data_IF_632214800517
#
_entry.id   IF_632214800517
#
_cell.length_a   1.000
_cell.length_b   1.000
_cell.length_c   1.000
_cell.angle_alpha   90.00
_cell.angle_beta   90.00
_cell.angle_gamma   90.00
#
_symmetry.space_group_name_H-M   'P 1'
#
loop_
_entity.id
_entity.type
_entity.pdbx_description
1 polymer ?
#
# COMPACT_ATOMS: atom_id res chain seq x y z
N UNK A 1 11.39 -1.52 16.19
CA UNK A 1 10.55 -1.06 16.34
C UNK A 1 10.37 -0.23 17.75
N UNK A 2 9.67 1.02 18.65
CA UNK A 2 10.24 1.69 19.49
C UNK A 2 8.62 1.94 20.20
N UNK A 3 9.07 2.27 21.68
CA UNK A 3 7.95 3.08 22.33
C UNK A 3 8.17 4.67 21.93
N UNK A 4 6.89 5.23 22.06
CA UNK A 4 7.10 6.73 21.91
C UNK A 4 6.20 7.52 23.00
N UNK A 5 6.48 8.42 23.64
CA UNK A 5 5.66 8.78 24.57
C UNK A 5 4.72 10.20 24.16
N UNK A 6 3.81 10.31 24.39
CA UNK A 6 3.40 11.39 24.22
C UNK A 6 2.93 12.11 25.23
N UNK A 7 2.97 13.63 25.38
CA UNK A 7 2.27 14.20 26.99
C UNK A 7 1.22 15.22 26.36
N UNK A 8 0.21 15.06 27.67
CA UNK A 8 -1.00 15.80 27.23
C UNK A 8 -1.32 16.67 28.21
N UNK A 9 -1.81 17.50 28.48
CA UNK A 9 -2.41 18.52 29.82
C UNK A 9 -3.80 18.54 29.87
N UNK A 10 -3.97 17.94 30.80
CA UNK A 10 -5.74 17.67 31.00
C UNK A 10 -5.78 18.69 32.49
N UNK A 11 -6.98 19.43 32.76
CA UNK A 11 -7.34 19.54 34.20
C UNK A 11 -5.64 19.83 34.79
N UNK A 12 -5.00 20.64 34.07
CA UNK A 12 -3.55 21.09 35.09
C UNK A 12 -2.75 19.79 35.54
N UNK A 13 -3.05 18.85 35.18
CA UNK A 13 -2.29 17.41 35.55
C UNK A 13 -1.97 17.35 34.12
N UNK A 14 -0.30 16.64 34.02
CA UNK A 14 0.68 16.09 33.25
C UNK A 14 0.36 14.74 32.58
N UNK A 15 -0.48 14.68 31.81
CA UNK A 15 -0.89 12.97 31.11
C UNK A 15 0.45 12.27 30.36
N UNK A 16 0.91 11.42 30.51
CA UNK A 16 2.10 10.52 29.47
C UNK A 16 1.29 9.49 28.63
N UNK A 17 1.24 9.53 28.12
CA UNK A 17 1.18 8.15 26.83
C UNK A 17 1.41 7.67 26.10
N UNK A 18 1.70 6.44 26.01
CA UNK A 18 2.33 5.16 25.39
C UNK A 18 2.20 4.78 23.77
N UNK A 19 3.02 4.66 22.86
CA UNK A 19 2.40 4.20 21.84
C UNK A 19 3.67 3.32 21.31
N UNK A 20 3.67 2.25 20.49
CA UNK A 20 4.19 1.66 19.78
C UNK A 20 4.36 1.72 18.57
N UNK A 21 5.39 2.52 18.18
CA UNK A 21 5.84 2.67 16.63
C UNK A 21 6.99 2.57 16.32
N UNK A 22 6.94 2.12 14.87
CA UNK A 22 7.62 1.63 13.49
C UNK A 22 8.55 3.22 12.79
N UNK A 23 9.35 2.89 12.47
CA UNK A 23 10.28 3.88 11.97
C UNK A 23 10.41 3.14 10.77
N UNK A 24 9.59 4.07 9.78
CA UNK A 24 9.40 3.46 8.08
C UNK A 24 10.11 4.23 7.20
N UNK A 25 11.24 3.48 6.68
CA UNK A 25 12.29 4.36 5.42
C UNK A 25 11.36 4.59 4.68
N UNK A 26 11.34 5.47 3.96
CA UNK A 26 10.76 5.77 2.38
C UNK A 26 11.94 6.80 1.52
N UNK A 27 11.66 6.75 0.58
CA UNK A 27 12.56 7.41 -0.54
C UNK A 27 12.70 9.13 0.07
N UNK A 28 11.35 9.48 0.38
CA UNK A 28 10.86 10.95 1.18
C UNK A 28 11.45 10.88 2.67
N UNK A 29 12.59 10.05 3.28
CA UNK A 29 12.38 10.30 4.38
C UNK A 29 11.97 9.31 5.75
N UNK A 30 12.39 9.02 6.97
CA UNK A 30 11.76 8.22 7.51
C UNK A 30 10.24 8.86 8.52
N UNK A 31 9.51 8.01 7.87
CA UNK A 31 7.71 8.57 8.91
C UNK A 31 7.63 7.31 10.10
N UNK A 32 6.59 8.08 11.15
CA UNK A 32 6.66 7.25 12.04
C UNK A 32 5.40 6.55 11.92
N UNK A 33 4.76 5.21 12.18
CA UNK A 33 3.67 4.33 11.94
C UNK A 33 3.58 4.20 13.24
N UNK A 34 2.29 4.70 13.97
CA UNK A 34 1.90 3.94 15.36
C UNK A 34 1.59 2.99 14.91
N UNK A 35 1.44 1.66 15.25
CA UNK A 35 1.62 -0.07 15.44
C UNK A 35 0.28 0.28 16.79
N UNK A 36 0.78 0.58 17.53
CA UNK A 36 -0.39 0.36 19.07
C UNK A 36 -0.32 0.99 20.01
N UNK A 37 -1.61 1.72 20.80
CA UNK A 37 -1.76 2.83 21.54
C UNK A 37 -1.32 1.98 22.59
N UNK A 38 -1.07 2.28 24.07
CA UNK A 38 -0.99 1.46 25.54
C UNK A 38 -1.34 2.45 26.38
N UNK A 39 -1.71 3.43 26.17
CA UNK A 39 -2.57 4.08 27.03
C UNK A 39 -1.02 5.18 28.16
N UNK A 40 -1.32 4.93 29.53
CA UNK A 40 -0.61 5.44 30.50
C UNK A 40 0.17 4.25 31.02
N UNK A 41 1.12 3.85 30.83
CA UNK A 41 2.65 2.57 31.23
C UNK A 41 3.12 3.05 32.64
N UNK A 42 3.34 2.44 33.75
CA UNK A 42 3.60 2.40 34.98
C UNK A 42 5.19 2.20 34.42
N UNK A 43 6.09 2.00 35.66
CA UNK A 43 7.69 2.16 34.92
C UNK A 43 8.08 0.65 34.42
N UNK A 44 7.25 -0.41 35.32
CA UNK A 44 7.61 -2.06 34.92
C UNK A 44 6.95 -2.23 33.57
N UNK A 45 5.45 -1.83 33.59
CA UNK A 45 4.75 -2.31 32.22
C UNK A 45 5.90 -1.46 31.02
N UNK A 46 6.52 -0.38 31.59
CA UNK A 46 7.11 0.34 30.15
C UNK A 46 8.24 -0.96 29.73
N UNK A 47 9.16 -1.60 30.60
CA UNK A 47 10.70 -2.41 30.58
C UNK A 47 9.94 -3.55 29.94
N UNK A 48 9.06 -3.82 30.26
CA UNK A 48 8.35 -5.62 29.57
C UNK A 48 8.19 -5.03 28.29
N UNK A 49 7.51 -4.13 27.68
CA UNK A 49 7.73 -3.68 26.33
C UNK A 49 8.47 -3.44 25.54
N UNK A 50 9.68 -2.64 26.48
CA UNK A 50 11.04 -2.48 25.38
C UNK A 50 11.58 -3.54 25.36
N UNK A 51 11.44 -4.69 26.25
CA UNK A 51 12.01 -5.80 26.09
C UNK A 51 11.53 -6.68 25.03
N UNK A 52 10.55 -6.69 24.88
CA UNK A 52 9.40 -7.21 23.51
C UNK A 52 9.62 -6.88 22.19
N UNK A 53 10.03 -5.61 22.48
CA UNK A 53 10.67 -5.26 20.50
C UNK A 53 11.96 -5.38 20.00
N UNK A 54 13.04 -6.07 20.69
CA UNK A 54 13.93 -6.19 21.19
C UNK A 54 14.51 -7.11 19.82
N UNK A 55 13.37 -7.75 18.75
CA UNK A 55 14.35 -9.11 17.85
C UNK A 55 13.79 -8.78 16.29
N UNK A 56 14.86 -8.68 15.25
CA UNK A 56 15.27 -8.84 14.25
C UNK A 56 15.46 -8.15 13.15
N UNK A 57 16.68 -8.92 12.55
CA UNK A 57 17.32 -8.26 11.51
C UNK A 57 17.63 -9.50 10.38
N UNK A 58 17.30 -8.52 9.24
CA UNK A 58 17.35 -9.26 7.83
C UNK A 58 18.51 -8.82 6.95
N UNK A 59 19.56 -9.43 6.96
CA UNK A 59 21.19 -8.90 6.20
C UNK A 59 21.28 -9.72 5.11
N UNK A 60 20.99 -9.45 4.32
CA UNK A 60 21.95 -9.56 2.91
C UNK A 60 21.03 -9.59 1.92
N UNK A 61 21.21 -8.36 1.24
CA UNK A 61 20.89 -8.10 -0.24
C UNK A 61 21.19 -7.96 -1.28
N UNK A 62 21.31 -9.22 -1.64
CA UNK A 62 21.61 -9.66 -3.06
C UNK A 62 20.51 -10.52 -4.10
N UNK A 63 20.43 -9.92 -4.79
CA UNK A 63 19.54 -11.00 -5.88
C UNK A 63 20.31 -12.03 -7.10
N UNK A 64 20.56 -13.33 -6.85
CA UNK A 64 20.30 -14.30 -7.49
C UNK A 64 19.72 -15.07 -7.99
N UNK A 65 19.56 -15.49 -9.14
CA UNK A 65 18.89 -16.71 -9.96
C UNK A 65 18.96 -18.39 -9.29
N UNK A 66 17.55 -18.40 -8.89
CA UNK A 66 18.12 -19.65 -8.32
C UNK A 66 17.44 -20.46 -9.33
N UNK A 67 17.52 -22.01 -9.66
CA UNK A 67 16.58 -23.07 -9.71
C UNK A 67 16.31 -24.23 -8.99
N UNK A 68 14.71 -24.17 -8.58
CA UNK A 68 14.42 -25.04 -7.48
C UNK A 68 13.79 -26.19 -7.72
N UNK A 69 14.46 -27.41 -7.17
CA UNK A 69 13.72 -28.69 -6.87
C UNK A 69 13.16 -28.86 -5.76
N UNK A 70 12.41 -30.18 -6.06
CA UNK A 70 11.90 -31.32 -4.92
C UNK A 70 13.03 -30.91 -3.89
N UNK A 71 12.86 -31.49 -2.25
CA UNK A 71 14.07 -32.07 -2.07
C UNK A 71 13.76 -33.94 -1.96
N UNK A 72 13.43 -34.59 -2.82
CA UNK A 72 13.21 -35.56 -2.63
C UNK A 72 13.91 -35.70 -3.86
N UNK A 73 14.65 -34.51 -5.65
CA UNK A 73 15.07 -35.07 -6.46
C UNK A 73 16.11 -34.43 -6.41
N UNK A 74 17.54 -35.41 -7.12
CA UNK A 74 18.82 -34.45 -6.96
C UNK A 74 18.73 -33.47 -8.31
N UNK A 75 19.00 -32.13 -8.34
CA UNK A 75 19.08 -31.02 -9.50
C UNK A 75 20.41 -32.19 -10.44
N UNK A 76 20.15 -31.43 -11.84
CA UNK A 76 21.26 -31.81 -12.31
C UNK A 76 22.40 -31.28 -12.71
N UNK A 77 23.30 -31.74 -12.96
CA UNK A 77 24.93 -31.19 -12.60
C UNK A 77 25.40 -29.82 -13.29
N UNK A 78 25.07 -29.69 -14.26
CA UNK A 78 25.18 -28.48 -14.98
C UNK A 78 24.32 -27.06 -14.40
N UNK A 79 23.37 -27.22 -13.51
CA UNK A 79 22.47 -26.14 -13.04
C UNK A 79 23.38 -25.91 -11.87
N UNK A 80 23.80 -24.15 -12.09
CA UNK A 80 24.68 -23.10 -10.95
C UNK A 80 24.46 -23.00 -9.74
N UNK A 81 23.24 -23.07 -9.43
CA UNK A 81 22.24 -22.64 -8.17
C UNK A 81 21.40 -23.63 -8.01
N UNK A 82 20.98 -24.95 -7.62
CA UNK A 82 20.21 -25.73 -7.80
C UNK A 82 19.67 -25.57 -6.05
N UNK A 83 18.62 -25.46 -5.88
CA UNK A 83 18.13 -25.46 -4.73
C UNK A 83 16.73 -26.34 -4.55
N UNK A 84 17.05 -27.40 -3.12
CA UNK A 84 16.34 -28.21 -2.96
C UNK A 84 15.66 -27.92 -1.76
N UNK A 85 13.72 -27.68 -2.22
CA UNK A 85 12.67 -26.97 -1.17
C UNK A 85 12.28 -28.51 -0.62
N UNK A 86 11.99 -28.10 0.78
CA UNK A 86 10.88 -28.74 1.76
C UNK A 86 9.60 -27.66 1.47
N UNK A 87 9.08 -28.51 0.82
CA UNK A 87 7.79 -27.98 0.59
C UNK A 87 6.79 -28.06 1.78
N UNK A 88 6.89 -29.31 2.58
CA UNK A 88 6.25 -29.69 3.96
C UNK A 88 6.77 -28.58 5.13
N UNK A 89 7.98 -28.26 4.71
CA UNK A 89 8.47 -26.79 5.44
C UNK A 89 8.19 -25.41 5.46
N UNK A 90 7.34 -25.52 3.87
CA UNK A 90 7.56 -23.72 3.54
C UNK A 90 6.70 -23.20 4.51
N UNK A 91 6.79 -21.68 4.92
CA UNK A 91 6.59 -21.03 5.77
C UNK A 91 5.69 -19.45 4.92
N UNK A 92 4.45 -18.99 4.53
CA UNK A 92 4.02 -17.44 4.30
C UNK A 92 4.44 -17.06 5.08
N UNK A 93 5.18 -15.52 4.80
CA UNK A 93 5.67 -14.66 5.39
C UNK A 93 4.96 -13.56 4.33
N UNK A 94 4.26 -12.84 5.23
CA UNK A 94 3.89 -11.78 4.46
C UNK A 94 3.03 -11.63 3.10
N UNK A 95 2.30 -12.35 3.65
CA UNK A 95 0.82 -12.61 1.98
C UNK A 95 0.54 -11.50 1.89
N UNK A 96 0.35 -11.19 0.80
CA UNK A 96 -0.34 -9.70 0.30
C UNK A 96 -1.06 -10.24 -0.53
N UNK A 97 -2.35 -8.98 -0.67
CA UNK A 97 -3.43 -9.33 -1.47
C UNK A 97 -2.91 -8.77 -3.52
N UNK A 98 -2.29 -9.67 -3.96
CA UNK A 98 -1.82 -9.44 -5.28
C UNK A 98 -2.64 -9.27 -6.32
N UNK A 99 -3.57 -10.65 -6.41
CA UNK A 99 -4.94 -10.46 -7.53
C UNK A 99 -5.68 -9.47 -7.62
N UNK A 100 -5.97 -9.18 -6.66
CA UNK A 100 -6.89 -8.08 -6.45
C UNK A 100 -6.30 -6.96 -6.69
N UNK A 101 -5.24 -6.70 -6.28
CA UNK A 101 -4.48 -5.27 -7.00
C UNK A 101 -4.26 -5.02 -8.32
N UNK A 102 -3.55 -5.79 -9.02
CA UNK A 102 -3.53 -6.37 -10.07
C UNK A 102 -4.68 -6.06 -11.34
N UNK A 103 -5.75 -6.63 -10.82
CA UNK A 103 -6.96 -6.40 -11.47
C UNK A 103 -8.00 -5.26 -10.99
N UNK A 104 -7.54 -4.41 -10.14
CA UNK A 104 -7.84 -2.87 -10.08
C UNK A 104 -6.93 -2.29 -11.17
N UNK A 105 -6.03 -2.35 -10.79
CA UNK A 105 -4.97 -1.65 -12.31
C UNK A 105 -5.27 -2.20 -13.23
N UNK A 106 -5.48 -3.41 -13.84
CA UNK A 106 -5.94 -3.53 -15.04
C UNK A 106 -7.47 -2.87 -15.47
N UNK A 107 -8.05 -2.99 -14.89
CA UNK A 107 -9.62 -1.67 -14.83
C UNK A 107 -9.39 -0.81 -15.09
N UNK A 108 -8.62 0.05 -14.31
CA UNK A 108 -7.73 1.14 -13.85
C UNK A 108 -7.17 1.49 -15.28
N UNK A 109 -6.03 0.72 -16.15
CA UNK A 109 -5.71 1.09 -17.28
C UNK A 109 -6.61 1.14 -18.65
N UNK A 110 -7.79 0.17 -18.75
CA UNK A 110 -8.91 -0.21 -19.56
C UNK A 110 -10.02 1.15 -19.40
N UNK A 111 -10.06 2.09 -18.64
CA UNK A 111 -10.60 3.09 -18.22
C UNK A 111 -9.76 4.51 -18.60
N UNK A 112 -8.56 4.40 -19.22
CA UNK A 112 -7.62 5.50 -19.61
C UNK A 112 -7.63 6.76 -18.66
N UNK A 113 -7.48 6.05 -17.52
CA UNK A 113 -7.75 6.94 -16.16
C UNK A 113 -6.09 7.39 -16.00
N UNK A 114 -4.99 7.00 -16.44
CA UNK A 114 -4.02 7.50 -16.63
C UNK A 114 -3.90 9.17 -17.05
N UNK A 115 -4.59 8.81 -18.19
CA UNK A 115 -4.61 9.92 -19.51
C UNK A 115 -5.59 11.31 -18.75
N UNK A 116 -6.71 10.74 -17.92
CA UNK A 116 -6.95 11.73 -17.07
C UNK A 116 -6.73 12.43 -16.30
N UNK A 117 -5.95 11.61 -15.70
CA UNK A 117 -5.68 12.10 -14.16
C UNK A 117 -3.61 12.64 -14.13
N UNK A 118 -2.84 12.37 -15.12
CA UNK A 118 -1.42 12.60 -15.33
C UNK A 118 -1.71 14.08 -15.10
N UNK A 119 -2.51 14.99 -16.25
CA UNK A 119 -2.07 16.42 -16.69
C UNK A 119 -3.14 16.73 -14.88
N UNK A 120 -3.51 16.35 -14.23
CA UNK A 120 -4.78 16.70 -12.90
C UNK A 120 -3.95 16.73 -11.68
N UNK A 121 -3.14 15.74 -11.63
CA UNK A 121 -2.30 15.18 -10.38
C UNK A 121 -0.63 15.65 -10.72
N UNK A 122 -0.51 16.34 -10.74
CA UNK A 122 1.29 17.11 -10.93
C UNK A 122 2.46 16.23 -9.71
N UNK A 123 3.45 15.85 -10.24
CA UNK A 123 3.98 15.54 -8.89
C UNK A 123 4.12 16.73 -7.72
N UNK A 124 4.18 16.23 -6.80
CA UNK A 124 4.13 17.52 -5.72
C UNK A 124 5.49 17.85 -5.72
N UNK A 125 6.30 19.36 -5.08
CA UNK A 125 7.48 19.37 -5.11
C UNK A 125 8.59 18.99 -4.14
N UNK A 126 7.47 17.90 -3.72
CA UNK A 126 8.62 17.16 -2.61
C UNK A 126 8.81 15.62 -2.82
N UNK A 127 8.52 15.63 -4.34
CA UNK A 127 8.15 14.24 -5.17
C UNK A 127 7.31 13.70 -4.91
N UNK A 128 5.51 13.80 -4.36
CA UNK A 128 4.42 12.77 -4.19
C UNK A 128 3.86 12.70 -5.50
N UNK A 129 4.47 11.85 -6.10
CA UNK A 129 3.45 10.95 -7.22
C UNK A 129 1.72 10.62 -6.72
N UNK A 130 1.18 11.72 -6.98
CA UNK A 130 -0.41 11.78 -6.84
C UNK A 130 -1.37 10.84 -7.35
N UNK A 131 -0.83 10.46 -8.83
CA UNK A 131 -1.59 9.27 -9.03
C UNK A 131 -1.82 8.14 -8.66
N UNK A 132 -0.20 7.73 -8.34
CA UNK A 132 -0.03 6.37 -7.20
C UNK A 132 -1.20 6.07 -6.30
N UNK A 133 -0.90 7.81 -5.26
CA UNK A 133 -1.70 8.08 -4.30
C UNK A 133 -3.42 7.44 -4.58
N UNK A 134 -4.03 8.20 -5.74
CA UNK A 134 -5.76 7.85 -6.33
C UNK A 134 -5.50 6.88 -6.44
N UNK A 135 -4.36 5.73 -7.41
CA UNK A 135 -4.63 4.87 -7.78
C UNK A 135 -4.43 3.72 -6.36
N UNK A 136 -3.93 3.46 -5.65
CA UNK A 136 -4.29 3.33 -4.31
C UNK A 136 -5.21 3.35 -3.58
N UNK A 137 -6.06 4.45 -3.54
CA UNK A 137 -7.24 4.95 -2.69
C UNK A 137 -8.13 4.49 -3.38
N UNK A 138 -8.33 4.11 -4.61
CA UNK A 138 -9.65 3.66 -5.37
C UNK A 138 -9.08 2.34 -5.63
N UNK A 139 -8.24 1.24 -5.57
CA UNK A 139 -8.32 -0.12 -5.50
C UNK A 139 -8.64 -0.12 -4.53
N UNK A 140 -7.73 0.60 -2.89
CA UNK A 140 -8.94 0.22 -1.71
C UNK A 140 -10.05 0.18 -1.38
N UNK A 141 -10.67 1.09 -2.21
CA UNK A 141 -12.18 1.12 -2.51
C UNK A 141 -12.87 0.08 -3.16
N UNK A 142 -12.54 -0.56 -4.31
CA UNK A 142 -12.71 -1.51 -4.72
C UNK A 142 -13.01 -2.86 -4.23
N UNK A 143 -11.58 -3.19 -3.42
CA UNK A 143 -11.11 -4.26 -3.06
C UNK A 143 -11.65 -4.60 -1.40
N UNK A 144 -11.24 -3.69 -0.28
CA UNK A 144 -11.77 -3.38 0.88
C UNK A 144 -12.18 -2.32 1.57
N UNK A 145 -13.53 -1.77 1.39
CA UNK A 145 -13.85 -0.27 1.73
C UNK A 145 -13.30 -0.01 3.19
N UNK A 146 -13.04 0.69 3.41
CA UNK A 146 -12.96 1.22 4.84
C UNK A 146 -12.47 2.81 4.76
N UNK A 147 -12.26 3.35 6.07
CA UNK A 147 -11.19 4.49 6.45
C UNK A 147 -9.74 4.62 6.02
N UNK A 148 -9.45 5.30 5.37
CA UNK A 148 -8.25 6.43 4.73
C UNK A 148 -6.89 5.58 6.23
N UNK A 149 -7.74 5.81 7.38
CA UNK A 149 -6.99 5.27 8.77
C UNK A 149 -6.45 3.91 8.79
N UNK A 150 -7.34 3.24 8.40
CA UNK A 150 -7.19 1.67 8.13
C UNK A 150 -6.56 1.60 6.88
N UNK A 151 -6.63 1.97 5.51
CA UNK A 151 -5.80 2.08 4.97
C UNK A 151 -4.40 2.65 4.84
N UNK A 152 -4.12 3.42 6.18
CA UNK A 152 -2.66 3.67 6.40
C UNK A 152 -2.44 3.05 7.36
N UNK A 153 -3.05 2.38 8.45
CA UNK A 153 -2.18 1.82 9.33
C UNK A 153 -2.36 -0.09 9.00
N UNK A 154 -3.29 -0.40 8.22
CA UNK A 154 -3.47 -2.11 8.09
C UNK A 154 -3.38 -2.49 6.54
N UNK A 155 -4.15 -2.16 6.07
CA UNK A 155 -4.22 -2.34 4.65
C UNK A 155 -3.01 -2.12 3.34
N UNK A 156 -2.55 -1.05 3.43
CA UNK A 156 -1.59 -0.65 2.69
C UNK A 156 -0.37 -1.92 2.75
N UNK A 157 -0.44 -2.53 3.94
CA UNK A 157 1.03 -3.35 4.67
C UNK A 157 0.06 -4.78 3.93
N UNK A 158 -0.52 -5.09 3.97
CA UNK A 158 -0.99 -6.48 3.10
C UNK A 158 -1.14 -6.55 1.92
N UNK A 159 -1.23 -5.32 0.93
CA UNK A 159 -1.71 -5.11 -0.60
C UNK A 159 -0.35 -5.19 -1.26
N UNK A 160 -0.51 -5.32 -2.58
CA UNK A 160 0.40 -5.82 -3.35
C UNK A 160 0.62 -3.99 -4.28
N UNK A 161 0.07 -3.03 -3.92
CA UNK A 161 0.11 -1.46 -4.50
C UNK A 161 1.50 -1.09 -4.41
N UNK A 162 2.15 -1.32 -3.67
CA UNK A 162 3.47 -0.55 -3.21
C UNK A 162 4.25 -1.41 -4.40
N UNK A 163 4.14 -2.52 -4.46
CA UNK A 163 4.90 -3.46 -5.56
C UNK A 163 4.78 -3.04 -7.40
N UNK A 164 3.20 -3.04 -6.95
CA UNK A 164 2.66 -2.69 -8.35
C UNK A 164 3.09 -1.40 -9.31
N UNK A 165 3.15 -0.92 -8.24
CA UNK A 165 3.19 0.93 -8.40
C UNK A 165 4.60 1.17 -8.69
N UNK A 166 5.40 0.76 -7.81
CA UNK A 166 7.16 0.86 -7.44
C UNK A 166 7.20 1.76 -6.30
N UNK A 167 6.40 1.94 -5.45
CA UNK A 167 6.48 2.84 -4.55
C UNK A 167 6.54 2.43 -3.21
N UNK A 168 6.73 3.22 -2.05
CA UNK A 168 6.90 2.82 -0.66
C UNK A 168 5.56 3.54 -0.12
N UNK A 169 5.62 3.08 1.42
CA UNK A 169 4.65 3.55 2.22
C UNK A 169 4.40 5.13 2.45
N UNK A 170 5.21 5.77 1.87
CA UNK A 170 5.41 7.14 1.54
C UNK A 170 3.74 7.88 1.12
N UNK A 171 3.21 6.86 0.10
CA UNK A 171 1.96 7.22 -0.60
C UNK A 171 0.89 6.64 0.10
N UNK A 172 1.02 5.95 1.41
CA UNK A 172 -0.24 5.53 2.29
C UNK A 172 0.24 6.58 3.51
N UNK A 173 1.05 7.25 3.65
CA UNK A 173 0.79 8.17 4.88
C UNK A 173 -0.71 9.13 5.08
N UNK A 174 -1.36 8.89 6.37
CA UNK A 174 -2.19 9.77 6.70
C UNK A 174 -2.49 10.82 5.90
N UNK A 175 -1.54 11.86 5.99
CA UNK A 175 -1.90 13.23 5.70
C UNK A 175 -1.82 13.21 3.80
N UNK A 176 -0.92 12.03 3.37
CA UNK A 176 -0.97 12.36 1.80
C UNK A 176 -2.39 11.74 1.33
N UNK A 177 -2.64 10.77 1.74
CA UNK A 177 -4.04 10.10 1.19
C UNK A 177 -5.58 11.55 1.67
N UNK A 178 -5.43 12.05 2.60
CA UNK A 178 -6.40 13.23 2.61
C UNK A 178 -6.02 14.12 1.81
N UNK A 179 -4.77 14.71 1.16
CA UNK A 179 -4.28 15.85 0.45
C UNK A 179 -4.68 15.50 -1.05
N UNK A 180 -4.70 13.94 -1.00
CA UNK A 180 -5.12 13.92 -2.32
C UNK A 180 -6.64 13.63 -2.52
N UNK A 181 -7.29 13.86 -1.85
CA UNK A 181 -8.74 13.28 -2.03
C UNK A 181 -9.19 15.27 -1.99
N UNK A 182 -8.43 15.89 -1.08
CA UNK A 182 -8.82 17.28 -1.61
C UNK A 182 -8.80 17.61 -3.00
N UNK A 183 -7.86 17.22 -3.69
CA UNK A 183 -7.60 17.45 -5.23
C UNK A 183 -8.59 17.04 -5.84
N UNK A 184 -9.38 15.98 -5.80
CA UNK A 184 -9.92 15.48 -6.44
C UNK A 184 -11.42 16.14 -6.68
N UNK A 185 -11.71 17.05 -5.71
CA UNK A 185 -13.39 17.41 -5.47
C UNK A 185 -13.37 18.83 -6.94
N UNK A 186 -12.31 19.19 -7.50
CA UNK A 186 -12.44 20.08 -8.43
C UNK A 186 -12.45 19.97 -9.85
N UNK A 187 -12.00 18.08 -9.66
CA UNK A 187 -12.39 17.45 -11.09
C UNK A 187 -13.51 16.55 -11.48
N UNK A 188 -14.45 16.27 -10.36
CA UNK A 188 -15.56 15.94 -10.14
C UNK A 188 -16.95 15.88 -11.52
N UNK A 189 -16.91 16.87 -12.32
CA UNK A 189 -17.97 16.79 -13.28
C UNK A 189 -17.13 16.85 -14.47
N UNK A 190 -15.83 16.71 -14.56
CA UNK A 190 -14.97 16.47 -15.56
C UNK A 190 -15.11 14.77 -15.86
N UNK A 191 -14.57 14.33 -14.15
CA UNK A 191 -14.40 12.83 -14.17
C UNK A 191 -15.47 11.98 -14.76
N UNK A 192 -16.78 12.47 -14.28
CA UNK A 192 -18.33 12.08 -14.86
C UNK A 192 -18.12 12.13 -16.08
N UNK A 193 -18.07 12.83 -16.65
CA UNK A 193 -17.81 13.17 -18.10
C UNK A 193 -17.46 12.57 -19.36
N UNK A 194 -15.79 12.60 -18.82
CA UNK A 194 -14.76 11.40 -19.09
C UNK A 194 -15.55 9.96 -19.19
N UNK A 195 -15.60 9.61 -17.56
CA UNK A 195 -16.30 8.09 -17.43
C UNK A 195 -17.36 7.94 -18.45
N UNK A 196 -18.41 8.28 -18.94
CA UNK A 196 -19.35 8.45 -19.28
C UNK A 196 -19.16 7.96 -21.07
N UNK A 197 -18.33 9.10 -21.36
CA UNK A 197 -17.05 8.80 -22.51
C UNK A 197 -16.83 7.01 -22.85
N UNK A 198 -15.90 7.12 -21.72
CA UNK A 198 -15.38 5.56 -21.83
C UNK A 198 -16.18 4.35 -21.96
N UNK A 199 -17.15 4.74 -20.81
CA UNK A 199 -18.51 3.49 -20.77
C UNK A 199 -19.10 3.39 -22.47
N UNK A 200 -19.11 4.23 -22.91
CA UNK A 200 -20.01 4.07 -24.55
C UNK A 200 -18.81 3.72 -25.08
N UNK A 201 -17.67 4.06 -25.18
CA UNK A 201 -16.97 3.69 -26.15
C UNK A 201 -16.54 1.59 -25.90
N UNK A 202 -16.36 1.36 -24.87
CA UNK A 202 -16.22 0.04 -23.97
C UNK A 202 -16.97 -0.73 -24.19
N UNK A 203 -18.68 -0.43 -24.26
CA UNK A 203 -20.11 -0.99 -24.28
C UNK A 203 -20.29 -0.92 -26.10
N UNK A 204 -19.68 -0.11 -26.42
CA UNK A 204 -20.23 0.18 -27.91
C UNK A 204 -21.92 0.90 -28.07
N UNK A 205 -22.31 1.88 -27.12
CA UNK A 205 -23.55 1.55 -27.00
C UNK A 205 -24.12 2.71 -28.14
N UNK A 206 -23.56 3.51 -29.14
CA UNK A 206 -23.40 4.35 -30.52
C UNK A 206 -23.47 3.23 -31.48
N UNK A 207 -23.23 2.23 -31.30
CA UNK A 207 -23.48 1.68 -32.81
C UNK A 207 -24.76 0.82 -32.99
N UNK A 208 -25.40 0.48 -31.83
CA UNK A 208 -26.84 -0.38 -32.55
C UNK A 208 -28.06 0.49 -32.76
N UNK A 209 -27.46 1.98 -32.71
CA UNK A 209 -29.21 2.64 -33.05
C UNK A 209 -28.78 3.04 -34.24
N UNK A 210 -28.17 3.16 -35.05
CA UNK A 210 -28.13 2.97 -36.84
C UNK A 210 -28.64 1.88 -37.25
N UNK A 211 -28.57 1.20 -37.01
CA UNK A 211 -28.59 -0.78 -37.58
C UNK A 211 -29.82 -1.21 -37.59
N UNK A 212 -30.92 -0.40 -37.17
CA UNK A 212 -32.37 -0.58 -36.42
C UNK A 212 -33.32 0.38 -37.07
N UNK A 213 -32.55 1.49 -37.98
CA UNK A 213 -33.52 2.24 -38.99
C UNK A 213 -33.30 2.64 -40.16
N UNK A 214 -32.30 1.38 -40.97
CA UNK A 214 -32.54 1.16 -42.09
C UNK A 214 -33.13 -0.28 -43.04
#
# INVERSE_FOLDING_TARGET
MYLRAYKRINDGKEHRYWSVVESVRTKRGVHQRQLLYLGELNDSQKAQWCSALDVFDESNASVRQMSLFPEDRTPPPEVSNPVQIRLSQMTFHHPRQWGGCWLATELWNQLDLDRFWEPRLPESRKGTGWLSVLKTLVCYRLLDPGSEWRLHRDWFKTCAMADLLGEDDSIAAKDTLYRCLDKLCEHKNDLFSFLKTQWSLLFSLGRELSDFLA
#
